data_IF_466157847318
#
_entry.id   IF_466157847318
#
_cell.length_a   1.000
_cell.length_b   1.000
_cell.length_c   1.000
_cell.angle_alpha   90.00
_cell.angle_beta   90.00
_cell.angle_gamma   90.00
#
_symmetry.space_group_name_H-M   'P 1'
#
loop_
_entity.id
_entity.type
_entity.pdbx_description
1 polymer ?
#
# COMPACT_ATOMS: atom_id res chain seq x y z
N UNK A 1 15.21 -16.74 -7.27
CA UNK A 1 14.91 -15.99 -8.37
C UNK A 1 14.61 -15.33 -8.74
N UNK A 2 14.87 -15.20 -9.79
CA UNK A 2 15.25 -13.50 -11.08
C UNK A 2 13.99 -13.25 -11.60
N UNK A 3 14.18 -11.68 -10.87
CA UNK A 3 13.05 -10.65 -11.77
C UNK A 3 13.52 -9.35 -12.62
N UNK A 4 13.31 -9.53 -13.70
CA UNK A 4 14.12 -8.35 -14.91
C UNK A 4 15.70 -8.82 -14.62
N UNK A 5 15.74 -9.91 -14.67
CA UNK A 5 17.40 -10.41 -14.71
C UNK A 5 18.21 -10.48 -13.17
N UNK A 6 17.38 -9.38 -12.40
CA UNK A 6 18.06 -9.24 -11.04
C UNK A 6 17.86 -10.83 -9.73
N UNK A 7 18.66 -10.83 -9.49
CA UNK A 7 18.50 -11.71 -8.09
C UNK A 7 17.91 -11.45 -7.14
N UNK A 8 16.52 -11.81 -7.03
CA UNK A 8 15.44 -11.45 -5.77
C UNK A 8 15.83 -12.86 -4.81
N UNK A 9 15.38 -12.26 -3.23
CA UNK A 9 15.79 -13.07 -2.23
C UNK A 9 14.67 -13.27 -1.41
N UNK A 10 14.07 -11.61 -1.42
CA UNK A 10 12.81 -11.46 -0.29
C UNK A 10 11.78 -10.42 -1.54
N UNK A 11 10.60 -10.63 -1.10
CA UNK A 11 9.35 -9.59 -1.78
C UNK A 11 8.93 -8.94 -0.35
N UNK A 12 9.07 -7.52 -0.41
CA UNK A 12 8.23 -6.14 0.30
C UNK A 12 6.84 -6.34 -1.00
N UNK A 13 5.62 -6.27 -0.01
CA UNK A 13 4.70 -6.16 -0.75
C UNK A 13 4.16 -4.71 -0.05
N UNK A 14 3.36 -3.72 -0.51
CA UNK A 14 2.66 -2.63 0.23
C UNK A 14 1.23 -3.58 0.26
N UNK A 15 0.40 -2.93 1.01
CA UNK A 15 -1.01 -3.88 1.03
C UNK A 15 -2.30 -3.00 0.18
N UNK A 16 -2.36 -1.81 0.61
CA UNK A 16 -3.35 -1.14 0.01
C UNK A 16 -3.13 -1.07 -1.35
N UNK A 17 -3.87 -0.79 -2.27
CA UNK A 17 -3.55 -0.67 -3.89
C UNK A 17 -2.86 -1.51 -4.73
N UNK A 18 -2.03 -2.42 -3.63
CA UNK A 18 -1.18 -3.69 -4.35
C UNK A 18 -1.64 -4.96 -3.86
N UNK A 19 -2.25 -5.10 -2.83
CA UNK A 19 -2.80 -6.19 -2.73
C UNK A 19 -4.48 -6.24 -2.79
N UNK A 20 -5.00 -5.46 -1.76
CA UNK A 20 -6.10 -5.20 -1.50
C UNK A 20 -6.52 -4.00 -2.50
N UNK A 21 -7.55 -4.29 -2.90
CA UNK A 21 -8.48 -3.11 -3.78
C UNK A 21 -8.99 -2.07 -3.20
N UNK A 22 -8.25 -1.06 -2.88
CA UNK A 22 -8.66 0.36 -2.15
C UNK A 22 -9.65 1.18 -2.79
N UNK A 23 -9.33 1.63 -4.26
CA UNK A 23 -9.45 2.37 -5.11
C UNK A 23 -11.52 2.28 -5.18
N UNK A 24 -11.98 0.83 -5.46
CA UNK A 24 -13.17 0.79 -5.30
C UNK A 24 -14.43 1.23 -4.56
N UNK A 25 -13.34 0.68 -3.39
CA UNK A 25 -14.04 1.07 -1.73
C UNK A 25 -13.80 2.20 -0.99
N UNK A 26 -12.94 2.38 -1.29
CA UNK A 26 -12.33 3.66 -0.19
C UNK A 26 -13.26 4.68 -0.68
N UNK A 27 -13.63 5.74 -1.01
CA UNK A 27 -14.02 6.37 -1.28
C UNK A 27 -15.57 6.24 -1.08
N UNK A 28 -15.80 5.38 -1.42
CA UNK A 28 -17.89 4.92 -1.35
C UNK A 28 -17.67 5.00 0.47
N UNK A 29 -16.71 4.35 1.52
CA UNK A 29 -16.91 4.16 2.23
C UNK A 29 -17.04 5.89 3.42
N UNK A 30 -15.92 6.89 2.30
CA UNK A 30 -15.68 7.69 2.54
C UNK A 30 -16.90 9.42 2.79
N UNK A 31 -17.16 8.74 1.45
CA UNK A 31 -18.21 9.25 1.17
C UNK A 31 -19.52 8.80 2.17
N UNK A 32 -19.88 7.63 2.36
CA UNK A 32 -20.74 7.48 3.66
C UNK A 32 -20.88 7.98 5.15
N UNK A 33 -19.44 7.89 5.34
CA UNK A 33 -18.61 8.48 6.39
C UNK A 33 -19.09 10.35 6.64
N UNK A 34 -18.61 10.82 5.58
CA UNK A 34 -18.84 12.20 5.63
C UNK A 34 -20.22 12.32 5.63
N UNK A 35 -21.41 11.55 5.01
CA UNK A 35 -22.62 12.53 4.88
C UNK A 35 -23.20 11.84 6.65
N UNK A 36 -22.47 10.87 7.14
CA UNK A 36 -23.09 10.86 8.79
C UNK A 36 -22.52 12.22 9.24
N UNK A 37 -21.29 12.54 9.22
CA UNK A 37 -21.10 13.80 9.83
C UNK A 37 -21.41 15.18 9.50
N UNK A 38 -22.42 14.94 8.42
CA UNK A 38 -23.08 16.15 7.68
C UNK A 38 -21.31 16.90 6.99
N UNK A 39 -20.50 16.23 6.23
CA UNK A 39 -19.76 17.21 5.45
C UNK A 39 -19.69 17.37 4.05
N UNK A 40 -19.16 18.10 3.41
CA UNK A 40 -18.72 18.49 2.31
C UNK A 40 -18.86 17.28 1.04
N UNK A 41 -18.72 16.05 0.41
CA UNK A 41 -18.67 15.40 -0.85
C UNK A 41 -17.50 15.79 -1.67
N UNK A 42 -17.69 17.47 -2.02
CA UNK A 42 -16.90 18.01 -2.89
C UNK A 42 -15.57 17.95 -3.31
N UNK A 43 -15.18 17.88 -1.80
CA UNK A 43 -13.81 18.03 -1.28
C UNK A 43 -13.17 17.08 -1.72
N UNK A 44 -14.15 15.87 -1.70
CA UNK A 44 -13.40 14.08 -2.02
C UNK A 44 -13.12 14.34 -3.56
N UNK A 45 -14.19 14.52 -3.95
CA UNK A 45 -14.49 14.68 -5.68
C UNK A 45 -13.03 15.48 -6.11
N UNK A 46 -12.93 16.46 -5.56
CA UNK A 46 -11.94 17.02 -6.20
C UNK A 46 -10.56 16.43 -5.85
N UNK A 47 -10.41 16.23 -4.36
CA UNK A 47 -9.24 15.78 -3.89
C UNK A 47 -8.73 14.10 -4.66
N UNK A 48 -9.86 13.66 -5.33
CA UNK A 48 -9.66 12.39 -6.23
C UNK A 48 -9.20 12.67 -7.92
N UNK A 49 -9.80 14.25 -8.34
CA UNK A 49 -9.36 14.56 -9.31
C UNK A 49 -7.78 15.40 -9.53
N UNK A 50 -7.51 15.88 -8.62
CA UNK A 50 -6.24 16.36 -8.38
C UNK A 50 -5.04 15.03 -8.22
N UNK A 51 -5.10 13.98 -7.59
CA UNK A 51 -4.82 13.23 -7.30
C UNK A 51 -4.49 12.55 -8.76
N UNK A 52 -5.71 12.30 -9.55
CA UNK A 52 -5.66 11.94 -10.87
C UNK A 52 -4.83 12.47 -11.87
N UNK A 53 -4.97 13.83 -11.68
CA UNK A 53 -3.61 14.79 -12.31
C UNK A 53 -2.66 14.58 -11.97
N UNK A 54 -2.17 14.33 -11.16
CA UNK A 54 -0.53 14.16 -9.83
C UNK A 54 -0.53 15.46 -9.69
N UNK A 55 -1.39 16.21 -9.48
CA UNK A 55 -1.50 17.53 -8.57
C UNK A 55 -0.84 17.12 -6.58
N UNK A 56 -1.19 16.37 -6.68
CA UNK A 56 -1.77 15.69 -4.93
C UNK A 56 -0.62 14.29 -5.11
N UNK A 57 -0.04 14.25 -4.06
CA UNK A 57 0.69 13.08 -3.19
C UNK A 57 -0.08 12.43 -2.43
N UNK A 58 -0.41 11.22 -2.16
CA UNK A 58 -0.94 10.31 -1.19
C UNK A 58 0.33 10.01 -0.31
N UNK A 59 0.21 10.96 0.93
CA UNK A 59 0.83 10.54 1.98
C UNK A 59 0.25 10.01 3.55
N UNK A 60 -0.88 9.50 3.26
CA UNK A 60 -1.50 9.34 5.00
C UNK A 60 -2.10 8.17 4.81
N UNK A 61 -2.78 7.98 6.33
CA UNK A 61 -3.62 6.98 6.67
C UNK A 61 -4.87 7.81 6.74
N UNK A 62 -6.06 7.13 7.29
CA UNK A 62 -7.66 7.61 7.30
C UNK A 62 -7.49 9.33 8.08
N UNK A 63 -6.83 9.12 9.20
CA UNK A 63 -6.52 10.54 9.98
C UNK A 63 -5.83 11.73 9.13
N UNK A 64 -5.10 11.41 8.45
CA UNK A 64 -3.89 12.40 8.21
C UNK A 64 -4.86 12.70 6.45
N UNK A 65 -5.41 11.89 5.69
CA UNK A 65 -6.52 12.24 4.89
C UNK A 65 -7.59 13.40 5.39
N UNK A 66 -8.11 12.58 6.37
CA UNK A 66 -9.47 13.45 7.43
C UNK A 66 -9.13 15.01 7.49
N UNK A 67 -7.71 15.02 8.12
CA UNK A 67 -7.11 16.47 8.88
C UNK A 67 -7.34 17.47 7.33
N UNK A 68 -7.15 16.40 6.27
CA UNK A 68 -6.49 16.95 4.48
C UNK A 68 -7.95 17.33 3.99
N UNK A 69 -8.63 16.59 3.88
CA UNK A 69 -10.18 16.76 3.37
C UNK A 69 -10.93 17.64 4.02
N UNK A 70 -11.27 17.87 5.68
CA UNK A 70 -11.88 18.93 6.49
C UNK A 70 -10.58 19.41 7.55
N UNK A 71 -10.07 20.11 7.03
CA UNK A 71 -9.28 20.90 8.00
C UNK A 71 -9.35 21.68 8.84
N UNK A 72 -11.04 21.88 9.07
CA UNK A 72 -11.94 22.49 10.20
C UNK A 72 -12.02 21.63 11.28
N UNK A 73 -12.17 20.43 11.33
CA UNK A 73 -12.28 19.55 12.24
C UNK A 73 -11.63 19.63 13.36
N UNK A 74 -11.84 19.58 14.36
CA UNK A 74 -11.11 19.21 15.73
C UNK A 74 -10.33 18.00 15.98
N UNK A 75 -10.06 17.72 16.66
CA UNK A 75 -8.68 16.39 16.96
C UNK A 75 -9.81 15.16 17.27
N UNK A 76 -10.85 16.01 18.28
CA UNK A 76 -12.04 15.21 18.82
C UNK A 76 -12.90 14.39 17.94
N UNK A 77 -13.10 15.33 16.50
CA UNK A 77 -14.18 15.11 15.35
C UNK A 77 -13.59 14.40 14.35
N UNK A 78 -12.32 14.74 14.44
CA UNK A 78 -11.19 13.75 13.52
C UNK A 78 -11.32 12.38 13.73
N UNK A 79 -11.00 12.08 15.35
CA UNK A 79 -11.34 10.71 15.89
C UNK A 79 -12.66 9.69 16.05
N UNK A 80 -13.72 10.79 15.68
CA UNK A 80 -15.02 10.05 16.12
C UNK A 80 -15.18 9.62 14.35
N UNK A 81 -14.72 10.62 13.16
CA UNK A 81 -14.71 10.57 12.26
C UNK A 81 -14.06 9.21 11.84
N UNK A 82 -12.71 8.99 12.12
CA UNK A 82 -11.95 7.41 11.96
C UNK A 82 -12.39 6.08 12.22
N UNK A 83 -12.90 6.79 14.12
CA UNK A 83 -13.57 5.20 14.38
C UNK A 83 -15.01 4.45 13.92
N UNK A 84 -15.40 5.76 13.20
CA UNK A 84 -17.37 5.16 12.22
C UNK A 84 -15.94 5.08 10.74
N UNK A 85 -15.99 5.75 10.18
CA UNK A 85 -15.00 5.12 8.95
C UNK A 85 -14.42 3.53 9.22
N UNK A 86 -14.03 3.25 10.36
CA UNK A 86 -13.56 1.61 10.38
C UNK A 86 -14.67 0.86 10.65
N UNK A 87 -15.75 1.49 10.98
CA UNK A 87 -17.03 0.68 11.28
C UNK A 87 -17.86 0.53 9.78
N UNK A 88 -17.48 1.47 8.98
CA UNK A 88 -17.48 1.25 7.77
C UNK A 88 -17.04 0.07 6.56
N UNK A 89 -16.17 0.25 7.24
CA UNK A 89 -14.95 -0.62 6.25
C UNK A 89 -14.83 -1.68 6.53
N UNK A 90 -15.41 -2.08 7.97
CA UNK A 90 -15.71 -3.60 8.37
C UNK A 90 -17.06 -4.17 8.22
N UNK A 91 -18.20 -3.33 7.29
CA UNK A 91 -19.23 -3.83 7.03
C UNK A 91 -19.16 -3.76 5.13
N UNK A 92 -18.43 -2.87 4.65
CA UNK A 92 -17.91 -2.95 3.03
C UNK A 92 -16.10 -3.47 2.73
N UNK A 93 -15.73 -4.45 3.52
CA UNK A 93 -14.15 -4.98 3.33
C UNK A 93 -13.81 -4.83 1.57
N UNK A 94 -12.34 -4.05 1.90
CA UNK A 94 -11.98 -4.27 0.36
C UNK A 94 -11.95 -5.35 -0.29
N UNK A 95 -12.32 -5.67 -1.32
CA UNK A 95 -11.71 -6.76 -2.18
C UNK A 95 -10.36 -6.72 -2.57
N UNK A 96 -10.33 -8.19 -3.08
CA UNK A 96 -8.44 -8.35 -3.68
C UNK A 96 -8.72 -7.62 -4.95
N UNK A 97 -7.14 -6.75 -5.40
CA UNK A 97 -6.69 -7.10 -6.40
C UNK A 97 -7.12 -8.14 -7.58
N UNK A 98 -7.42 -8.32 -8.28
CA UNK A 98 -7.47 -9.53 -9.01
C UNK A 98 -5.94 -9.89 -9.81
N UNK A 99 -5.68 -11.08 -9.08
CA UNK A 99 -4.39 -11.61 -9.09
C UNK A 99 -3.53 -11.45 -7.83
N UNK A 100 -3.44 -11.15 -7.18
CA UNK A 100 -2.93 -10.68 -5.62
C UNK A 100 -2.81 -11.83 -4.95
N UNK A 101 -3.77 -12.50 -4.92
CA UNK A 101 -4.06 -13.86 -4.42
C UNK A 101 -2.99 -15.21 -5.21
N UNK A 102 -2.91 -14.77 -6.40
CA UNK A 102 -2.23 -16.48 -7.34
C UNK A 102 -1.07 -15.60 -7.47
N UNK A 103 -0.58 -14.80 -7.13
CA UNK A 103 1.03 -14.06 -6.91
C UNK A 103 1.69 -14.13 -5.75
N UNK A 104 0.79 -14.09 -4.26
CA UNK A 104 1.06 -14.24 -3.25
C UNK A 104 1.37 -16.07 -2.86
N UNK A 105 0.51 -16.91 -3.58
CA UNK A 105 0.52 -18.08 -3.48
C UNK A 105 1.68 -18.49 -3.96
N UNK A 106 1.94 -18.10 -5.13
CA UNK A 106 2.97 -18.93 -6.23
C UNK A 106 4.40 -18.41 -5.86
N UNK A 107 4.51 -17.35 -5.07
CA UNK A 107 5.83 -16.85 -4.18
C UNK A 107 5.95 -17.70 -2.70
N UNK A 108 5.10 -17.76 -1.92
CA UNK A 108 4.90 -18.54 -1.15
C UNK A 108 5.01 -20.35 -1.29
N UNK A 109 4.51 -20.84 -2.49
CA UNK A 109 4.70 -22.18 -2.76
C UNK A 109 6.09 -22.24 -3.35
N UNK A 110 6.83 -21.42 -4.15
CA UNK A 110 8.12 -21.07 -4.21
C UNK A 110 9.31 -21.04 -3.06
N UNK A 111 8.86 -21.08 -1.65
CA UNK A 111 9.55 -20.72 -1.00
C UNK A 111 9.94 -19.61 -0.99
N UNK A 112 9.44 -18.64 -1.51
CA UNK A 112 10.10 -17.08 -1.76
C UNK A 112 9.32 -16.21 -0.48
N UNK A 113 10.87 -15.36 0.19
CA UNK A 113 10.13 -15.28 1.17
C UNK A 113 9.54 -13.63 1.18
N UNK A 114 8.84 -13.47 1.86
CA UNK A 114 7.84 -12.58 1.48
C UNK A 114 7.71 -11.96 3.23
N UNK A 115 7.13 -10.61 3.12
CA UNK A 115 6.67 -9.27 3.90
C UNK A 115 6.26 -8.47 3.50
N UNK A 116 5.41 -7.71 4.16
CA UNK A 116 4.91 -6.89 4.33
C UNK A 116 5.05 -5.35 4.89
N UNK A 117 4.97 -3.87 4.12
CA UNK A 117 4.95 -2.68 4.47
C UNK A 117 4.00 -1.69 4.44
N UNK A 118 3.72 -1.93 5.32
CA UNK A 118 2.06 -0.43 4.99
C UNK A 118 2.04 0.57 6.16
N UNK A 119 1.13 1.39 5.68
CA UNK A 119 0.94 2.87 6.57
C UNK A 119 -0.11 2.19 7.12
N UNK A 120 -1.03 1.34 7.25
CA UNK A 120 -1.83 1.28 8.25
C UNK A 120 -1.23 0.59 9.42
N UNK A 121 -2.29 1.08 10.31
CA UNK A 121 -1.86 0.26 11.71
C UNK A 121 -2.34 -1.43 11.87
N UNK A 122 -1.53 -2.33 12.53
CA UNK A 122 -1.57 -3.10 12.77
C UNK A 122 -3.09 -3.88 12.95
N UNK A 123 -3.83 -3.60 14.29
CA UNK A 123 -5.24 -3.85 14.29
C UNK A 123 -5.90 -3.70 12.55
N UNK A 124 -6.12 -2.42 11.95
CA UNK A 124 -6.70 -2.44 11.38
C UNK A 124 -6.35 -3.41 9.90
N UNK A 125 -5.38 -3.56 9.82
CA UNK A 125 -4.11 -4.98 8.59
C UNK A 125 -4.88 -6.22 9.26
N UNK A 126 -4.74 -6.65 10.49
CA UNK A 126 -5.32 -7.97 10.46
C UNK A 126 -6.56 -8.50 9.95
N UNK A 127 -7.25 -7.36 10.34
CA UNK A 127 -9.22 -7.73 10.18
C UNK A 127 -9.39 -8.01 8.71
N UNK A 128 -8.56 -6.53 7.69
CA UNK A 128 -8.37 -6.61 6.67
C UNK A 128 -7.49 -7.64 5.76
N UNK A 129 -6.66 -8.20 6.47
CA UNK A 129 -6.20 -9.64 5.79
C UNK A 129 -7.08 -10.72 5.95
N UNK A 130 -7.80 -11.01 7.17
CA UNK A 130 -8.45 -11.87 7.60
C UNK A 130 -10.29 -12.10 6.55
N UNK A 131 -10.31 -10.63 6.39
CA UNK A 131 -11.66 -10.19 5.55
C UNK A 131 -11.36 -11.10 3.88
N UNK A 132 -9.73 -10.39 3.32
CA UNK A 132 -9.52 -11.19 2.24
C UNK A 132 -8.97 -12.47 2.21
N UNK A 133 -9.06 -13.20 3.14
CA UNK A 133 -8.59 -14.60 3.25
C UNK A 133 -7.26 -14.63 3.29
N UNK A 134 -6.28 -13.67 3.36
CA UNK A 134 -4.93 -13.78 3.66
C UNK A 134 -4.34 -14.05 5.31
N UNK A 135 -3.40 -15.32 5.32
CA UNK A 135 -3.03 -15.61 6.16
C UNK A 135 -2.07 -14.38 6.63
N UNK A 136 -1.71 -13.75 7.87
CA UNK A 136 -0.66 -13.46 8.00
C UNK A 136 0.63 -14.15 8.52
N UNK A 137 0.29 -15.25 8.81
CA UNK A 137 1.94 -16.26 9.21
C UNK A 137 2.44 -16.63 7.85
N UNK A 138 1.81 -16.01 6.29
CA UNK A 138 2.31 -16.28 5.35
C UNK A 138 3.47 -15.20 4.49
N UNK A 139 3.75 -13.89 5.59
CA UNK A 139 4.92 -13.30 5.97
C UNK A 139 6.09 -13.62 6.81
N UNK A 140 6.94 -13.64 6.33
CA UNK A 140 8.10 -13.56 7.76
C UNK A 140 8.30 -12.29 8.59
N UNK A 141 7.89 -11.01 7.96
CA UNK A 141 7.72 -9.81 9.06
C UNK A 141 6.48 -8.87 8.34
N UNK A 142 5.96 -8.38 9.24
CA UNK A 142 5.20 -6.99 8.89
C UNK A 142 5.34 -5.75 9.74
N UNK A 143 5.61 -4.87 8.89
CA UNK A 143 6.08 -3.34 8.82
C UNK A 143 4.56 -2.41 9.25
N UNK A 144 4.69 -1.98 9.83
CA UNK A 144 2.52 -1.02 10.07
C UNK A 144 3.30 0.45 10.86
N UNK A 145 2.54 1.25 10.78
CA UNK A 145 2.39 2.32 11.52
C UNK A 145 2.80 2.63 13.25
N UNK A 146 2.20 1.25 13.76
CA UNK A 146 2.85 1.13 14.80
C UNK A 146 4.07 1.13 15.04
N UNK A 147 5.45 0.24 14.38
CA UNK A 147 6.37 0.52 14.17
C UNK A 147 7.03 2.01 14.43
N UNK A 148 8.43 1.95 15.19
CA UNK A 148 9.29 3.20 15.42
C UNK A 148 9.55 3.48 14.20
N UNK A 149 9.70 3.28 13.16
CA UNK A 149 10.00 3.42 11.98
C UNK A 149 9.22 3.13 10.71
N UNK A 150 8.20 3.47 9.97
CA UNK A 150 7.27 3.88 8.89
C UNK A 150 7.54 4.14 7.79
N UNK A 151 6.79 3.80 6.75
CA UNK A 151 6.85 4.91 5.19
C UNK A 151 6.76 6.37 5.43
N UNK A 152 7.66 7.34 5.12
CA UNK A 152 9.01 7.02 4.32
C UNK A 152 10.33 6.49 4.96
N UNK A 153 10.34 6.28 6.26
CA UNK A 153 11.42 6.49 6.64
C UNK A 153 12.68 5.55 6.31
N UNK A 154 14.08 5.85 6.04
CA UNK A 154 14.80 4.72 5.49
C UNK A 154 15.13 3.07 6.32
N UNK A 155 14.93 3.97 7.60
CA UNK A 155 14.59 2.52 8.47
C UNK A 155 13.62 1.62 8.49
N UNK A 156 12.41 1.99 7.52
CA UNK A 156 11.11 1.18 8.03
C UNK A 156 11.41 -0.06 7.86
N UNK A 157 12.24 -0.98 6.85
CA UNK A 157 12.98 -2.07 6.21
C UNK A 157 13.57 -2.96 7.20
N UNK A 158 14.09 -2.07 7.96
CA UNK A 158 15.26 -2.96 9.32
C UNK A 158 14.59 -4.16 9.94
N UNK A 159 13.42 -4.37 10.63
CA UNK A 159 12.93 -5.27 10.82
C UNK A 159 12.66 -6.35 10.30
N UNK A 160 12.34 -6.16 8.59
CA UNK A 160 11.83 -7.00 7.84
C UNK A 160 13.71 -8.27 7.50
N UNK A 161 14.54 -6.91 7.27
CA UNK A 161 15.96 -7.35 7.20
C UNK A 161 16.98 -8.18 8.59
N UNK A 162 15.73 -7.59 9.53
CA UNK A 162 16.13 -8.63 10.66
C UNK A 162 15.75 -10.33 10.83
N UNK A 163 14.57 -9.88 9.99
CA UNK A 163 14.12 -11.43 10.32
C UNK A 163 14.41 -12.31 8.77
N UNK A 164 14.56 -11.39 7.61
CA UNK A 164 15.02 -12.20 6.67
C UNK A 164 16.20 -11.17 6.24
N UNK A 165 17.36 -12.19 6.69
CA UNK A 165 19.02 -11.78 6.30
C UNK A 165 19.16 -11.67 5.49
N UNK A 166 19.00 -10.98 4.39
CA UNK A 166 19.48 -11.08 2.69
C UNK A 166 19.97 -9.44 2.41
N UNK A 167 20.86 -9.30 1.56
CA UNK A 167 21.18 -8.31 1.00
C UNK A 167 19.89 -7.22 0.57
N UNK A 168 20.27 -6.17 0.85
CA UNK A 168 19.30 -4.91 0.30
C UNK A 168 18.83 -4.93 -1.11
N UNK A 169 19.81 -5.48 -1.53
CA UNK A 169 20.20 -5.01 -3.35
C UNK A 169 19.48 -6.67 -3.72
N UNK A 170 19.33 -7.20 -3.08
CA UNK A 170 18.32 -8.89 -3.50
C UNK A 170 16.70 -8.57 -2.97
N UNK A 171 16.20 -7.44 -2.33
CA UNK A 171 15.03 -7.65 -1.63
C UNK A 171 14.12 -6.42 -2.78
N UNK A 172 13.13 -6.99 -3.32
CA UNK A 172 12.39 -6.31 -3.94
C UNK A 172 11.13 -5.70 -3.17
N UNK A 173 11.05 -4.35 -3.77
CA UNK A 173 9.72 -3.42 -2.77
C UNK A 173 8.54 -3.56 -3.66
N UNK A 174 7.21 -3.96 -3.63
CA UNK A 174 6.70 -3.57 -5.04
C UNK A 174 5.34 -2.50 -4.10
N UNK A 175 4.95 -1.50 -4.67
CA UNK A 175 4.13 -0.30 -4.07
C UNK A 175 3.24 0.40 -4.94
N UNK A 176 2.20 1.26 -4.52
CA UNK A 176 1.74 1.82 -5.37
C UNK A 176 1.70 3.56 -5.44
N UNK A 177 2.36 4.26 -4.37
CA UNK A 177 2.15 5.08 -3.82
C UNK A 177 3.96 5.64 -4.02
N UNK A 178 4.06 7.18 -4.36
CA UNK A 178 5.43 7.55 -4.20
C UNK A 178 5.79 7.49 -3.14
N UNK A 179 5.51 7.32 -1.92
CA UNK A 179 5.71 7.42 -0.62
C UNK A 179 6.59 6.38 -0.95
N UNK A 180 6.09 4.84 -1.36
CA UNK A 180 6.96 3.69 -1.35
C UNK A 180 8.04 3.83 -1.97
N UNK A 181 8.42 4.46 -3.24
CA UNK A 181 9.70 4.73 -4.09
C UNK A 181 10.34 5.72 -3.34
N UNK A 182 9.89 6.89 -2.45
CA UNK A 182 10.76 7.42 -1.45
C UNK A 182 11.42 6.52 -0.66
N UNK A 183 10.30 5.68 0.03
CA UNK A 183 11.25 4.52 1.01
C UNK A 183 12.26 3.88 0.58
N UNK A 184 11.70 2.94 -0.62
CA UNK A 184 12.28 2.09 -1.47
C UNK A 184 14.18 2.84 -1.99
N UNK A 185 14.09 3.90 -2.53
CA UNK A 185 15.08 4.32 -2.79
C UNK A 185 16.14 4.73 -1.05
N UNK A 186 15.44 5.63 0.06
CA UNK A 186 16.37 5.52 1.09
C UNK A 186 16.62 4.32 1.64
N UNK A 187 16.13 3.38 1.57
CA UNK A 187 16.94 2.08 1.93
C UNK A 187 17.55 1.36 1.33
N UNK A 188 17.99 1.44 0.20
CA UNK A 188 18.75 0.77 -0.61
C UNK A 188 18.14 -0.25 -1.60
N UNK A 189 16.90 -0.38 -1.78
CA UNK A 189 15.70 -1.39 -2.32
C UNK A 189 15.40 -1.51 -3.60
N UNK A 190 15.21 -2.74 -4.35
CA UNK A 190 14.67 -2.07 -5.85
C UNK A 190 13.17 -2.34 -5.45
N UNK A 191 12.90 -1.73 -6.78
CA UNK A 191 11.51 -1.07 -6.78
C UNK A 191 10.89 -1.09 -7.77
N UNK A 192 9.70 -1.78 -7.59
CA UNK A 192 8.70 -1.88 -8.71
C UNK A 192 6.84 -0.85 -8.45
N UNK A 193 6.77 -0.05 -8.99
CA UNK A 193 5.31 0.58 -9.11
C UNK A 193 4.44 -0.27 -9.46
N UNK A 194 3.52 -0.54 -8.78
CA UNK A 194 2.09 -0.63 -9.69
C UNK A 194 1.19 0.27 -9.70
N UNK A 195 0.02 0.14 -10.59
CA UNK A 195 -0.93 1.51 -10.64
C UNK A 195 -1.82 0.87 -10.49
N UNK A 196 -2.45 -0.12 -9.94
CA UNK A 196 -3.75 -0.49 -9.03
C UNK A 196 -4.20 0.50 -7.90
N UNK A 197 -3.12 0.83 -7.71
CA UNK A 197 -3.68 2.07 -6.67
C UNK A 197 -3.78 3.51 -6.59
N UNK A 198 -4.12 3.66 -8.37
CA UNK A 198 -4.43 4.91 -8.94
C UNK A 198 -3.74 6.10 -9.49
N UNK A 199 -2.45 6.22 -8.52
CA UNK A 199 -1.31 7.21 -9.31
C UNK A 199 -0.91 6.52 -10.66
N UNK A 200 -1.05 7.82 -11.35
CA UNK A 200 -0.95 7.61 -12.71
C UNK A 200 0.43 6.99 -13.07
N UNK A 201 0.89 6.71 -14.38
CA UNK A 201 2.30 6.07 -14.73
C UNK A 201 3.26 7.17 -14.62
N UNK A 202 2.68 8.41 -15.29
CA UNK A 202 4.29 9.56 -15.61
C UNK A 202 4.23 10.04 -14.11
N UNK A 203 3.67 9.93 -13.20
CA UNK A 203 3.97 10.65 -11.44
C UNK A 203 5.09 9.50 -11.33
N UNK A 204 5.31 8.66 -11.49
CA UNK A 204 6.25 7.36 -11.57
C UNK A 204 7.09 7.66 -12.01
N UNK A 205 6.93 7.66 -13.40
CA UNK A 205 8.22 8.16 -14.21
C UNK A 205 8.97 9.60 -14.04
N UNK A 206 7.95 10.60 -13.44
CA UNK A 206 8.63 11.73 -13.55
C UNK A 206 9.52 11.45 -11.74
N UNK A 207 9.27 10.75 -10.84
CA UNK A 207 9.80 10.45 -9.44
C UNK A 207 11.43 9.58 -10.23
N UNK A 208 11.28 9.12 -11.49
CA UNK A 208 12.45 8.48 -12.25
C UNK A 208 12.71 7.03 -11.98
N UNK A 209 11.43 6.12 -11.70
CA UNK A 209 11.01 4.59 -11.85
C UNK A 209 11.20 4.42 -13.20
N UNK A 210 12.13 3.39 -13.55
CA UNK A 210 12.02 2.98 -15.07
C UNK A 210 11.04 2.56 -15.44
N UNK A 211 10.62 2.96 -16.67
CA UNK A 211 9.08 2.74 -17.48
C UNK A 211 9.19 0.99 -17.23
N UNK A 212 9.94 0.14 -17.49
CA UNK A 212 9.76 -1.21 -17.18
C UNK A 212 9.39 -1.95 -15.69
N UNK A 213 9.86 -1.12 -14.49
CA UNK A 213 9.13 -1.10 -13.23
C UNK A 213 7.98 -0.98 -12.88
N UNK A 214 7.26 -0.24 -13.94
CA UNK A 214 5.90 0.30 -13.86
C UNK A 214 4.81 -1.14 -14.35
N UNK A 215 4.01 -1.24 -13.49
CA UNK A 215 3.08 -2.87 -13.85
C UNK A 215 1.76 -2.15 -14.02
N UNK A 216 0.56 -2.30 -14.50
CA UNK A 216 -0.79 -2.66 -14.13
C UNK A 216 -1.11 -2.74 -12.95
N UNK A 217 -0.36 -3.87 -12.10
CA UNK A 217 -0.82 -5.08 -10.93
C UNK A 217 0.28 -5.75 -10.65
N UNK A 218 -0.06 -6.30 -9.20
CA UNK A 218 1.50 -6.81 -8.66
C UNK A 218 1.23 -8.53 -9.78
N UNK A 219 0.22 -9.05 -10.55
CA UNK A 219 0.33 -10.34 -10.73
C UNK A 219 0.99 -10.06 -12.18
N UNK A 220 1.60 -8.72 -12.54
CA UNK A 220 2.24 -8.59 -13.99
C UNK A 220 3.50 -9.19 -13.62
N UNK A 221 3.86 -9.36 -12.58
CA UNK A 221 5.52 -9.44 -11.88
C UNK A 221 5.86 -11.33 -11.89
N UNK A 222 4.51 -12.03 -12.56
CA UNK A 222 4.85 -13.14 -13.32
C UNK A 222 5.47 -13.11 -14.66
N UNK A 223 5.02 -12.14 -15.22
CA UNK A 223 5.47 -12.01 -16.75
C UNK A 223 7.62 -11.76 -16.72
N UNK A 224 7.94 -11.23 -15.35
CA UNK A 224 9.31 -10.72 -15.26
C UNK A 224 10.00 -11.91 -14.88
N UNK A 225 9.54 -12.98 -14.10
CA UNK A 225 10.08 -13.92 -13.20
C UNK A 225 10.87 -14.83 -14.27
N UNK A 226 11.81 -15.62 -13.81
CA UNK A 226 12.72 -16.54 -13.99
C UNK A 226 13.57 -17.39 -13.57
N UNK A 227 12.77 -18.86 -13.29
CA UNK A 227 12.83 -19.62 -12.22
C UNK A 227 14.13 -20.02 -12.21
#
# INVERSE_FOLDING_TARGET
>A
MRIFGSLVELVILDVDGVILDILGGLHKNLEETAVHFGLSLDVIAQNIADIALGKLRIRGNARDSTHTLWPHLSEAEVTEFVDFFEEVERRSPYGLIPGSLEIISFLRDAGMPMALATNNHMKSLLWRLEAAGIDPSWFAAIVTKDNRYFKPHPQTFDPIFAAVPVPRDRALYVGDLQIDWDTACEAGVSFIAVLSGGVPRRAFLHEGVQADHIMNRLNNLLECMEL
#
